data_IF_997485134059
#
_entry.id   IF_997485134059
#
_cell.length_a   1.000
_cell.length_b   1.000
_cell.length_c   1.000
_cell.angle_alpha   90.00
_cell.angle_beta   90.00
_cell.angle_gamma   90.00
#
_symmetry.space_group_name_H-M   'P 1'
#
loop_
_entity.id
_entity.type
_entity.pdbx_description
1 polymer ?
#
# COMPACT_ATOMS: atom_id res chain seq x y z
N UNK A 1 28.49 3.59 -6.23
CA UNK A 1 27.30 4.17 -5.64
C UNK A 1 26.55 5.29 -6.99
N UNK A 2 25.88 4.71 -7.89
CA UNK A 2 25.33 5.33 -9.15
C UNK A 2 24.02 5.82 -8.74
N UNK A 3 23.58 6.85 -7.71
CA UNK A 3 22.26 7.80 -8.05
C UNK A 3 21.26 7.15 -9.23
N UNK A 4 20.01 6.28 -8.26
CA UNK A 4 18.60 6.11 -9.30
C UNK A 4 18.29 7.28 -9.35
N UNK A 5 18.01 7.09 -10.66
CA UNK A 5 17.87 8.97 -11.57
C UNK A 5 15.72 8.68 -10.76
N UNK A 6 15.28 9.58 -9.98
CA UNK A 6 14.14 9.35 -9.36
C UNK A 6 13.40 9.98 -10.00
N UNK A 7 13.31 10.43 -11.15
CA UNK A 7 12.80 11.60 -12.39
C UNK A 7 12.63 10.71 -13.76
N UNK A 8 13.05 9.33 -13.84
CA UNK A 8 12.45 8.71 -15.01
C UNK A 8 10.82 8.77 -14.99
N UNK A 9 10.35 9.31 -16.06
CA UNK A 9 9.19 9.31 -16.83
C UNK A 9 8.38 7.68 -16.69
N UNK A 10 7.04 7.38 -16.49
CA UNK A 10 6.81 5.86 -15.85
C UNK A 10 6.42 5.20 -17.18
N UNK A 11 6.86 5.88 -18.54
CA UNK A 11 6.59 5.50 -19.91
C UNK A 11 8.01 5.39 -20.34
N UNK A 12 8.85 4.63 -19.68
CA UNK A 12 10.22 4.37 -20.61
C UNK A 12 10.61 2.39 -20.20
N UNK A 13 11.43 2.72 -21.49
CA UNK A 13 11.70 0.70 -21.19
C UNK A 13 12.50 0.43 -20.15
N UNK A 14 12.50 -1.07 -20.69
CA UNK A 14 12.95 -1.72 -19.67
C UNK A 14 14.59 -1.12 -19.52
N UNK A 15 15.76 -1.24 -18.96
CA UNK A 15 16.79 -0.85 -18.14
C UNK A 15 17.46 -3.06 -18.86
N UNK A 16 17.75 -2.83 -20.25
CA UNK A 16 18.22 -4.08 -20.85
C UNK A 16 19.58 -4.18 -20.08
N UNK A 17 20.41 -3.43 -19.53
CA UNK A 17 21.50 -3.66 -19.07
C UNK A 17 21.57 -4.35 -17.52
N UNK A 18 20.33 -4.40 -17.12
CA UNK A 18 20.20 -4.95 -15.88
C UNK A 18 19.45 -6.57 -15.72
N UNK A 19 20.82 -6.88 -15.43
CA UNK A 19 20.74 -8.79 -15.44
C UNK A 19 19.78 -9.34 -14.70
N UNK A 20 18.74 -8.57 -14.17
CA UNK A 20 17.42 -9.20 -13.68
C UNK A 20 16.31 -9.35 -14.60
N UNK A 21 16.59 -8.36 -15.44
CA UNK A 21 15.82 -8.23 -16.81
C UNK A 21 15.78 -9.27 -17.98
N UNK A 22 17.58 -9.25 -18.60
CA UNK A 22 17.56 -10.25 -19.27
C UNK A 22 17.36 -11.45 -18.62
N UNK A 23 17.69 -11.64 -17.04
CA UNK A 23 16.91 -13.56 -16.81
C UNK A 23 15.48 -14.02 -17.07
N UNK A 24 14.88 -12.23 -16.41
CA UNK A 24 13.62 -12.71 -16.97
C UNK A 24 13.18 -12.95 -18.49
N UNK A 25 13.52 -12.26 -19.10
CA UNK A 25 13.46 -12.49 -20.86
C UNK A 25 13.27 -13.92 -21.21
N UNK A 26 14.83 -14.41 -20.80
CA UNK A 26 15.25 -15.52 -21.26
C UNK A 26 14.35 -16.92 -20.54
N UNK A 27 13.93 -16.27 -19.24
CA UNK A 27 12.94 -17.51 -18.75
C UNK A 27 12.04 -17.37 -19.42
N UNK A 28 10.81 -16.08 -19.35
CA UNK A 28 10.08 -16.00 -20.07
C UNK A 28 9.88 -16.57 -21.59
N UNK A 29 10.47 -16.40 -22.16
CA UNK A 29 10.63 -16.92 -23.59
C UNK A 29 11.08 -17.93 -23.46
N UNK A 30 11.44 -18.74 -22.60
CA UNK A 30 11.98 -20.62 -22.31
C UNK A 30 10.59 -21.23 -21.89
N UNK A 31 10.03 -20.59 -20.98
CA UNK A 31 8.75 -20.80 -20.42
C UNK A 31 7.49 -20.97 -21.42
N UNK A 32 7.38 -20.09 -22.70
CA UNK A 32 6.21 -19.55 -23.75
C UNK A 32 6.94 -20.47 -24.84
N UNK A 33 7.97 -20.87 -25.02
CA UNK A 33 8.65 -21.84 -26.21
C UNK A 33 7.88 -23.65 -25.93
N UNK A 34 8.16 -23.61 -24.49
CA UNK A 34 8.22 -24.94 -23.75
C UNK A 34 6.28 -24.94 -23.92
N UNK A 35 5.53 -24.21 -23.10
CA UNK A 35 4.16 -23.87 -23.57
C UNK A 35 4.06 -24.06 -25.00
N UNK A 36 4.38 -23.62 -26.76
CA UNK A 36 3.54 -23.60 -27.91
C UNK A 36 4.33 -25.22 -28.01
N UNK A 37 5.17 -25.74 -27.35
CA UNK A 37 5.63 -27.46 -27.89
C UNK A 37 4.70 -28.22 -27.65
N UNK A 38 4.07 -27.80 -26.24
CA UNK A 38 2.90 -28.68 -25.86
C UNK A 38 1.87 -28.52 -25.70
N UNK A 39 1.49 -27.17 -26.66
CA UNK A 39 0.14 -27.02 -27.33
C UNK A 39 0.21 -28.38 -29.17
N UNK A 40 1.44 -28.01 -29.57
CA UNK A 40 1.97 -28.49 -30.54
C UNK A 40 1.88 -29.81 -30.50
N UNK A 41 2.25 -30.81 -29.49
CA UNK A 41 3.15 -31.92 -29.18
C UNK A 41 1.13 -32.69 -29.27
N UNK A 42 0.94 -33.87 -29.82
CA UNK A 42 0.02 -34.89 -29.79
C UNK A 42 0.35 -36.09 -28.84
N UNK A 43 1.82 -36.52 -28.21
CA UNK A 43 2.04 -37.08 -27.07
C UNK A 43 2.98 -36.69 -26.62
N UNK A 44 3.73 -37.17 -25.64
CA UNK A 44 4.49 -36.85 -24.87
C UNK A 44 6.06 -37.01 -25.33
N UNK A 45 6.05 -38.06 -26.32
CA UNK A 45 7.34 -38.54 -27.25
C UNK A 45 7.56 -37.13 -28.38
N UNK A 46 6.62 -36.56 -28.87
CA UNK A 46 7.21 -35.51 -29.63
C UNK A 46 7.31 -34.16 -28.82
N UNK A 47 7.13 -34.63 -27.70
CA UNK A 47 7.41 -32.78 -26.79
C UNK A 47 8.96 -32.34 -27.20
N UNK A 48 9.94 -33.01 -26.66
CA UNK A 48 11.00 -33.08 -26.76
C UNK A 48 11.99 -32.82 -27.83
N UNK A 49 11.44 -33.13 -28.94
CA UNK A 49 12.01 -32.81 -30.82
C UNK A 49 10.87 -31.78 -31.37
N UNK A 50 9.97 -31.74 -30.90
CA UNK A 50 8.99 -30.19 -31.03
C UNK A 50 9.46 -28.88 -30.32
N UNK A 51 10.26 -28.76 -29.10
CA UNK A 51 10.55 -28.08 -28.48
C UNK A 51 11.94 -27.81 -28.89
N UNK A 52 12.61 -28.86 -29.20
CA UNK A 52 14.24 -28.68 -30.02
C UNK A 52 13.95 -27.79 -30.93
N UNK A 53 13.07 -28.13 -31.81
CA UNK A 53 12.89 -27.44 -33.14
C UNK A 53 12.39 -25.78 -32.71
N UNK A 54 11.83 -25.46 -32.30
CA UNK A 54 11.31 -24.20 -31.52
C UNK A 54 12.40 -23.56 -31.28
N UNK A 55 13.49 -23.88 -30.09
CA UNK A 55 14.26 -23.78 -29.15
C UNK A 55 15.52 -23.14 -30.37
N UNK A 56 15.73 -24.17 -31.57
CA UNK A 56 16.43 -24.12 -32.77
C UNK A 56 16.27 -22.31 -33.33
N UNK A 57 15.34 -22.11 -33.48
CA UNK A 57 14.89 -20.68 -33.89
C UNK A 57 14.59 -19.78 -32.61
N UNK A 58 13.93 -19.61 -31.65
CA UNK A 58 13.51 -18.84 -30.16
C UNK A 58 15.00 -18.39 -30.00
N UNK A 59 15.84 -19.60 -29.33
CA UNK A 59 17.70 -19.21 -28.65
C UNK A 59 18.18 -18.33 -28.74
N UNK A 60 18.80 -18.31 -30.75
CA UNK A 60 19.57 -17.22 -31.17
C UNK A 60 18.35 -16.24 -31.53
N UNK A 61 17.32 -16.06 -31.89
CA UNK A 61 16.91 -14.69 -31.72
C UNK A 61 16.56 -14.02 -30.05
N UNK A 62 16.34 -14.77 -29.28
CA UNK A 62 16.42 -14.14 -27.91
C UNK A 62 17.72 -13.52 -27.74
N UNK A 63 18.86 -14.43 -27.95
CA UNK A 63 20.41 -13.91 -27.20
C UNK A 63 20.43 -12.50 -28.09
N UNK A 64 20.75 -12.91 -29.68
CA UNK A 64 20.86 -11.65 -30.67
C UNK A 64 20.25 -10.45 -29.99
N UNK A 65 18.78 -10.89 -30.05
CA UNK A 65 18.10 -9.56 -29.33
C UNK A 65 18.59 -9.07 -27.95
N UNK A 66 18.83 -9.77 -27.50
CA UNK A 66 19.33 -9.63 -25.80
C UNK A 66 20.86 -8.77 -25.73
N UNK A 67 21.39 -8.92 -26.71
CA UNK A 67 23.13 -8.51 -26.80
C UNK A 67 22.98 -7.26 -27.58
N UNK A 68 22.13 -6.91 -28.22
CA UNK A 68 21.92 -5.67 -29.39
C UNK A 68 21.09 -4.98 -28.68
N UNK A 69 19.88 -4.88 -27.83
CA UNK A 69 19.18 -4.27 -26.61
C UNK A 69 20.14 -3.65 -25.74
N UNK A 70 21.08 -4.64 -25.22
CA UNK A 70 22.18 -4.40 -23.69
C UNK A 70 23.25 -3.06 -25.13
N UNK A 71 23.54 -3.57 -26.19
CA UNK A 71 24.92 -2.70 -26.90
C UNK A 71 23.89 -1.17 -27.00
N UNK A 72 22.72 -1.35 -27.40
CA UNK A 72 21.93 -0.03 -27.86
C UNK A 72 21.12 0.43 -26.41
N UNK A 73 20.74 0.14 -25.36
CA UNK A 73 20.18 0.92 -24.31
C UNK A 73 20.33 1.78 -24.40
N UNK A 74 21.69 2.83 -24.14
CA UNK A 74 21.57 3.91 -24.01
C UNK A 74 21.28 5.30 -25.20
N UNK A 75 20.74 4.09 -26.46
CA UNK A 75 20.35 5.03 -27.51
C UNK A 75 18.90 4.93 -27.33
N UNK A 76 18.36 3.63 -26.76
CA UNK A 76 16.76 3.68 -26.71
C UNK A 76 16.50 4.46 -25.95
N UNK A 77 17.01 4.56 -24.64
CA UNK A 77 16.53 5.47 -23.00
C UNK A 77 16.49 7.07 -23.33
N UNK A 78 16.62 7.08 -24.61
CA UNK A 78 16.97 8.45 -25.16
C UNK A 78 15.55 8.93 -26.32
N UNK A 79 14.75 7.97 -26.81
CA UNK A 79 13.54 7.59 -27.65
C UNK A 79 12.36 7.98 -26.46
N UNK A 80 11.37 8.67 -27.07
CA UNK A 80 9.93 8.54 -26.69
C UNK A 80 9.73 7.06 -26.47
N UNK A 81 8.87 7.06 -25.58
CA UNK A 81 8.11 5.45 -25.24
C UNK A 81 7.58 4.70 -26.35
N UNK A 82 7.00 4.85 -27.45
CA UNK A 82 6.41 4.30 -28.70
C UNK A 82 7.22 4.32 -29.73
N UNK A 83 8.42 4.91 -29.77
CA UNK A 83 9.56 4.63 -30.51
C UNK A 83 10.45 3.73 -30.55
N UNK A 84 11.15 3.52 -28.45
CA UNK A 84 11.49 2.75 -28.32
C UNK A 84 11.14 1.16 -28.31
N UNK A 85 9.96 1.20 -28.18
CA UNK A 85 8.76 0.00 -28.56
C UNK A 85 8.89 -0.20 -30.14
N UNK A 86 8.68 0.56 -30.84
CA UNK A 86 8.26 0.24 -32.55
C UNK A 86 10.43 -0.26 -32.65
N UNK A 87 11.14 -0.13 -32.20
CA UNK A 87 12.50 -0.15 -32.40
C UNK A 87 12.69 -1.50 -31.78
N UNK A 88 12.46 -1.89 -30.81
CA UNK A 88 12.57 -3.07 -29.99
C UNK A 88 12.10 -4.20 -31.08
N UNK A 89 10.79 -3.78 -31.29
CA UNK A 89 9.79 -4.74 -32.35
C UNK A 89 10.21 -5.11 -34.07
N UNK A 90 11.15 -3.76 -34.27
CA UNK A 90 12.04 -4.10 -35.28
C UNK A 90 13.10 -4.97 -35.17
N UNK A 91 14.16 -4.85 -34.43
CA UNK A 91 14.98 -5.34 -33.98
C UNK A 91 14.91 -6.70 -33.77
N UNK A 92 13.97 -7.39 -33.29
CA UNK A 92 13.62 -8.92 -33.17
C UNK A 92 12.66 -9.20 -34.24
N UNK A 93 12.02 -8.49 -34.93
CA UNK A 93 12.11 -8.94 -36.29
C UNK A 93 13.27 -9.15 -37.59
N UNK A 94 13.77 -8.33 -37.62
CA UNK A 94 14.87 -8.71 -38.19
C UNK A 94 15.84 -9.55 -37.82
N UNK A 95 16.11 -9.78 -36.42
CA UNK A 95 16.96 -10.62 -35.89
C UNK A 95 16.28 -12.46 -36.52
N UNK A 96 14.76 -12.15 -36.22
CA UNK A 96 13.93 -13.37 -36.96
C UNK A 96 13.74 -13.86 -37.84
N UNK A 97 13.81 -12.98 -38.84
CA UNK A 97 14.25 -13.43 -40.34
C UNK A 97 15.91 -13.91 -40.24
N UNK A 98 16.60 -12.92 -40.29
CA UNK A 98 18.21 -13.31 -40.26
C UNK A 98 18.57 -14.80 -40.19
N UNK A 99 17.74 -14.97 -38.86
CA UNK A 99 18.14 -16.73 -38.38
C UNK A 99 17.08 -17.58 -39.50
N UNK A 100 16.24 -17.25 -39.53
CA UNK A 100 15.46 -18.18 -40.79
C UNK A 100 16.41 -17.97 -42.03
N UNK A 101 16.64 -17.31 -42.37
CA UNK A 101 17.25 -16.70 -43.77
C UNK A 101 18.60 -17.62 -43.45
N UNK A 102 19.28 -17.79 -42.62
CA UNK A 102 20.86 -18.75 -42.08
C UNK A 102 20.06 -19.97 -42.27
N UNK A 103 19.13 -20.47 -41.36
CA UNK A 103 18.30 -22.03 -41.50
C UNK A 103 18.19 -22.00 -43.27
N UNK A 104 17.36 -21.35 -44.07
CA UNK A 104 17.68 -22.07 -45.89
C UNK A 104 18.89 -22.47 -46.23
N UNK A 105 20.28 -21.44 -45.73
CA UNK A 105 21.29 -21.48 -46.04
C UNK A 105 21.67 -22.74 -45.92
N UNK A 106 21.17 -23.44 -44.60
CA UNK A 106 21.73 -24.93 -44.26
C UNK A 106 20.83 -25.93 -44.45
N UNK A 107 20.01 -25.59 -45.59
CA UNK A 107 19.20 -26.72 -46.13
C UNK A 107 17.34 -26.77 -45.39
N UNK A 108 17.51 -26.17 -44.65
CA UNK A 108 16.01 -25.95 -44.04
C UNK A 108 15.07 -25.15 -44.96
N UNK A 109 14.07 -25.49 -45.27
CA UNK A 109 13.29 -24.85 -46.86
C UNK A 109 12.11 -23.89 -45.71
N UNK A 110 12.48 -23.13 -45.61
CA UNK A 110 11.39 -21.80 -44.99
C UNK A 110 10.34 -21.20 -46.14
N UNK A 111 9.18 -21.71 -45.90
CA UNK A 111 8.22 -21.12 -46.57
C UNK A 111 7.64 -19.54 -46.53
N UNK A 112 7.08 -18.88 -47.44
CA UNK A 112 6.98 -17.65 -46.95
C UNK A 112 5.55 -17.82 -45.61
N UNK A 113 4.43 -18.89 -45.81
CA UNK A 113 4.12 -18.61 -44.44
C UNK A 113 5.08 -19.18 -42.96
N UNK A 114 5.32 -19.70 -43.25
CA UNK A 114 6.92 -20.21 -41.80
C UNK A 114 7.48 -18.96 -41.47
N UNK A 115 7.86 -18.21 -42.35
CA UNK A 115 8.47 -16.85 -41.96
C UNK A 115 7.37 -15.59 -41.54
N UNK A 116 6.44 -15.70 -41.90
CA UNK A 116 4.85 -14.97 -41.61
C UNK A 116 4.92 -15.26 -39.84
N UNK A 117 4.64 -16.33 -40.16
CA UNK A 117 3.78 -17.32 -38.71
C UNK A 117 5.36 -16.87 -37.56
N UNK A 118 6.67 -17.07 -37.49
CA UNK A 118 7.70 -16.81 -37.13
C UNK A 118 7.70 -15.43 -36.66
N UNK A 119 7.55 -14.22 -37.70
CA UNK A 119 7.68 -12.76 -37.65
C UNK A 119 6.27 -12.75 -36.20
N UNK A 120 5.46 -12.96 -36.61
CA UNK A 120 3.96 -12.92 -35.74
C UNK A 120 4.22 -13.13 -34.57
N UNK A 121 5.00 -14.91 -33.79
CA UNK A 121 5.01 -15.10 -32.79
C UNK A 121 5.75 -14.74 -32.07
N UNK A 122 7.02 -13.96 -32.67
CA UNK A 122 7.95 -13.47 -32.42
C UNK A 122 7.32 -11.88 -31.63
N UNK A 123 6.60 -11.35 -32.10
CA UNK A 123 6.05 -9.91 -32.16
C UNK A 123 4.84 -10.42 -30.63
N UNK A 124 3.98 -11.48 -31.25
CA UNK A 124 3.76 -11.32 -29.91
C UNK A 124 4.02 -11.75 -29.22
N UNK A 125 4.90 -12.42 -28.67
CA UNK A 125 5.94 -12.46 -27.31
C UNK A 125 6.72 -11.30 -26.81
N UNK A 126 7.55 -10.40 -27.85
CA UNK A 126 7.71 -9.72 -27.72
C UNK A 126 6.49 -8.67 -26.85
N UNK A 127 5.55 -8.36 -27.57
CA UNK A 127 5.01 -7.71 -26.78
C UNK A 127 4.12 -7.92 -25.53
N UNK A 128 4.11 -9.13 -25.76
CA UNK A 128 3.70 -9.70 -23.84
C UNK A 128 5.00 -9.02 -22.81
N UNK A 129 6.04 -9.80 -23.46
CA UNK A 129 7.07 -8.89 -22.24
C UNK A 129 7.21 -7.94 -22.47
N UNK A 130 6.70 -6.70 -23.11
CA UNK A 130 7.31 -5.43 -23.16
C UNK A 130 5.70 -5.31 -22.15
N UNK A 131 4.36 -5.91 -22.38
CA UNK A 131 3.12 -5.36 -21.51
C UNK A 131 3.74 -5.78 -20.13
N UNK A 132 4.41 -7.09 -19.73
CA UNK A 132 4.81 -7.74 -18.52
C UNK A 132 6.00 -6.43 -17.74
N UNK A 133 6.67 -5.77 -18.31
CA UNK A 133 7.82 -5.58 -18.34
C UNK A 133 6.69 -3.33 -17.82
N UNK A 134 5.88 -3.47 -18.58
CA UNK A 134 5.31 -2.16 -18.01
C UNK A 134 4.27 -2.38 -16.73
N UNK A 135 3.48 -3.51 -16.59
CA UNK A 135 2.57 -3.55 -15.77
C UNK A 135 3.80 -3.80 -14.23
N UNK A 136 4.97 -4.79 -14.77
CA UNK A 136 5.04 -4.28 -13.19
C UNK A 136 5.74 -3.61 -12.74
N UNK A 137 6.46 -2.71 -13.41
CA UNK A 137 6.77 -1.31 -13.27
C UNK A 137 6.08 -0.48 -13.08
N UNK A 138 4.62 -0.59 -12.69
CA UNK A 138 3.49 0.31 -12.73
C UNK A 138 3.41 -0.45 -11.05
N UNK A 139 3.28 -1.58 -11.01
CA UNK A 139 3.06 -2.19 -9.37
C UNK A 139 3.82 -2.04 -8.51
N UNK A 140 5.26 -1.92 -9.01
CA UNK A 140 6.26 -1.49 -7.73
C UNK A 140 7.29 0.31 -8.09
N UNK A 141 6.16 1.00 -8.74
CA UNK A 141 6.34 2.24 -8.72
C UNK A 141 6.76 3.44 -7.44
N UNK A 142 7.77 3.79 -7.48
CA UNK A 142 8.39 4.55 -6.13
C UNK A 142 7.28 5.15 -6.27
N UNK A 143 6.59 6.40 -6.61
CA UNK A 143 5.45 6.50 -6.11
C UNK A 143 4.18 6.21 -5.88
N UNK A 144 4.06 4.99 -5.66
CA UNK A 144 3.07 3.91 -4.94
C UNK A 144 3.58 3.89 -3.45
N UNK A 145 4.99 3.29 -3.30
CA UNK A 145 6.28 3.50 -1.94
C UNK A 145 6.28 4.57 -1.18
N UNK A 146 6.29 5.66 -1.89
CA UNK A 146 5.84 7.53 -1.68
C UNK A 146 4.44 7.64 -1.52
N UNK A 147 3.84 7.48 -1.89
CA UNK A 147 2.25 7.54 -1.50
C UNK A 147 1.81 6.52 0.06
N UNK A 148 2.51 5.53 0.16
CA UNK A 148 2.76 4.64 0.87
C UNK A 148 3.40 5.18 2.37
N UNK A 149 4.57 5.81 2.26
CA UNK A 149 5.25 6.42 2.90
C UNK A 149 4.49 7.28 3.34
N UNK A 150 4.28 8.45 2.52
CA UNK A 150 3.54 9.90 2.97
C UNK A 150 2.35 9.41 3.68
N UNK A 151 1.42 7.75 3.30
CA UNK A 151 0.38 7.89 4.37
C UNK A 151 0.95 7.17 5.84
N UNK A 152 2.06 6.65 5.57
CA UNK A 152 2.63 6.38 7.01
C UNK A 152 2.62 7.08 7.85
N UNK A 153 3.54 8.30 7.30
CA UNK A 153 3.84 9.36 7.98
C UNK A 153 3.22 10.44 8.29
N UNK A 154 1.61 10.31 7.45
CA UNK A 154 0.53 10.91 8.05
C UNK A 154 -0.65 10.86 9.36
N UNK A 155 0.03 9.50 9.36
CA UNK A 155 -0.92 8.91 10.62
C UNK A 155 -0.33 9.12 11.91
N UNK A 156 0.84 9.43 11.97
CA UNK A 156 1.37 10.27 12.89
C UNK A 156 1.49 11.65 13.15
N UNK A 157 0.88 12.57 13.75
CA UNK A 157 0.89 13.82 13.38
C UNK A 157 2.02 14.28 14.19
N UNK A 158 3.01 14.58 13.55
CA UNK A 158 4.84 15.18 13.75
C UNK A 158 4.42 16.26 14.76
N UNK A 159 3.74 17.11 14.80
CA UNK A 159 3.25 17.72 15.96
C UNK A 159 2.60 17.11 17.40
N UNK A 160 2.05 16.27 17.43
CA UNK A 160 1.76 15.56 18.52
C UNK A 160 3.26 15.02 19.02
N UNK A 161 3.74 14.44 18.41
CA UNK A 161 5.37 13.63 18.62
C UNK A 161 5.98 14.61 19.31
N UNK A 162 6.72 16.12 18.68
CA UNK A 162 6.97 17.43 19.30
C UNK A 162 6.22 17.69 20.51
N UNK A 163 4.98 17.82 20.62
CA UNK A 163 4.74 18.51 21.90
C UNK A 163 5.01 17.16 23.14
N UNK A 164 5.03 15.97 22.82
CA UNK A 164 4.95 14.92 23.78
C UNK A 164 6.05 15.07 24.58
N UNK A 165 7.30 14.68 23.30
CA UNK A 165 8.79 14.93 23.92
C UNK A 165 8.88 15.95 24.49
N UNK A 166 8.18 17.30 24.29
CA UNK A 166 8.54 18.64 25.28
C UNK A 166 7.94 18.69 26.87
N UNK A 167 6.51 18.00 26.53
CA UNK A 167 6.22 17.59 27.95
C UNK A 167 7.28 16.31 28.91
N UNK A 168 7.40 15.85 28.37
CA UNK A 168 8.65 14.30 28.73
C UNK A 168 9.97 15.37 29.16
N UNK A 169 10.63 16.05 28.23
CA UNK A 169 11.56 16.61 28.69
C UNK A 169 11.43 17.44 29.72
N UNK A 170 9.87 18.62 29.99
CA UNK A 170 9.83 19.26 31.04
C UNK A 170 9.82 18.81 32.23
N UNK A 171 9.59 17.02 32.66
CA UNK A 171 9.44 16.50 33.72
C UNK A 171 10.84 15.76 34.22
N UNK A 172 11.21 15.77 33.06
CA UNK A 172 12.78 14.84 33.48
C UNK A 172 13.66 15.45 34.94
N UNK A 173 13.53 16.75 34.88
CA UNK A 173 13.93 17.37 36.26
C UNK A 173 13.43 17.02 37.18
N UNK A 174 12.18 17.45 37.30
CA UNK A 174 10.73 17.76 38.47
C UNK A 174 10.16 16.29 39.10
N UNK A 175 10.28 15.35 38.30
CA UNK A 175 9.17 14.01 38.25
C UNK A 175 9.45 13.02 37.01
N UNK A 176 10.85 12.31 37.29
CA UNK A 176 11.56 11.54 36.64
C UNK A 176 11.04 10.11 36.15
N UNK A 177 10.23 9.88 37.64
CA UNK A 177 9.49 8.50 37.95
C UNK A 177 8.54 8.78 36.15
N UNK A 178 7.61 9.69 36.07
CA UNK A 178 6.52 10.07 35.42
C UNK A 178 6.52 10.31 34.02
N UNK A 179 7.95 11.44 33.78
CA UNK A 179 8.76 11.42 32.49
C UNK A 179 9.17 10.02 32.18
N UNK A 180 9.33 8.85 32.65
CA UNK A 180 9.67 7.46 32.12
C UNK A 180 8.11 6.89 31.95
N UNK A 181 7.30 6.98 32.56
CA UNK A 181 6.23 6.41 32.24
C UNK A 181 5.75 6.97 31.25
N UNK A 182 5.83 8.39 30.76
CA UNK A 182 5.04 8.90 29.56
C UNK A 182 6.11 8.45 28.39
N UNK A 183 7.23 8.42 28.25
CA UNK A 183 8.38 7.43 27.54
C UNK A 183 7.97 6.39 27.11
N UNK A 184 7.29 5.71 28.31
CA UNK A 184 7.23 4.11 27.87
C UNK A 184 5.23 4.03 27.13
N UNK A 185 4.56 4.84 27.93
CA UNK A 185 3.21 5.17 26.85
C UNK A 185 3.66 5.68 24.97
N UNK A 186 4.43 6.67 24.83
CA UNK A 186 4.75 7.01 23.74
C UNK A 186 5.28 5.87 22.95
N UNK A 187 6.18 5.00 23.25
CA UNK A 187 6.94 4.25 22.64
C UNK A 187 5.86 3.22 22.27
N UNK A 188 4.59 2.79 23.02
CA UNK A 188 4.03 1.64 22.93
C UNK A 188 2.64 2.49 22.17
N UNK A 189 2.26 3.69 22.21
CA UNK A 189 1.52 4.15 21.30
C UNK A 189 1.98 4.17 19.43
N UNK A 190 3.32 4.15 19.44
CA UNK A 190 3.91 4.49 17.88
C UNK A 190 3.96 2.87 17.86
N UNK A 191 4.09 1.72 18.35
CA UNK A 191 4.29 0.34 18.30
C UNK A 191 2.27 -0.08 18.08
N UNK A 192 1.61 0.54 18.14
CA UNK A 192 0.21 0.42 17.66
C UNK A 192 0.09 0.58 16.74
N UNK A 193 0.29 2.45 16.27
CA UNK A 193 0.06 2.94 15.20
C UNK A 193 0.86 1.76 14.40
N UNK A 194 1.68 1.74 14.10
CA UNK A 194 2.91 1.01 13.24
C UNK A 194 1.86 -0.83 12.71
N UNK A 195 1.43 -1.27 13.38
CA UNK A 195 0.93 -2.14 13.42
C UNK A 195 0.07 -2.43 11.92
N UNK A 196 -0.26 -3.54 11.83
CA UNK A 196 -1.45 -3.77 10.20
C UNK A 196 -2.61 -3.74 10.62
N UNK A 197 -3.63 -2.48 10.19
CA UNK A 197 -4.61 -2.21 10.52
C UNK A 197 -5.95 -2.96 9.86
N UNK A 198 -5.39 -4.04 9.31
CA UNK A 198 -6.63 -4.60 8.60
C UNK A 198 -7.06 -5.49 9.39
N UNK A 199 -6.47 -5.92 10.37
CA UNK A 199 -7.32 -7.02 12.06
C UNK A 199 -7.96 -6.40 12.41
N UNK A 200 -8.89 -7.29 13.15
CA UNK A 200 -9.72 -6.96 14.78
C UNK A 200 -8.61 -7.09 15.69
N UNK A 201 -8.89 -6.32 16.95
CA UNK A 201 -8.55 -5.95 17.98
C UNK A 201 -9.14 -6.15 18.97
N UNK A 202 -9.26 -6.44 20.05
CA UNK A 202 -10.04 -6.24 21.24
C UNK A 202 -10.52 -4.71 21.70
N UNK A 203 -11.49 -4.49 22.39
CA UNK A 203 -11.75 -3.51 22.62
C UNK A 203 -11.62 -3.08 24.24
N UNK A 204 -10.66 -3.73 24.72
CA UNK A 204 -9.75 -3.78 25.91
C UNK A 204 -8.69 -2.58 24.91
N UNK A 205 -7.54 -3.23 24.21
CA UNK A 205 -7.01 -3.08 23.66
C UNK A 205 -6.27 -1.86 23.35
N UNK A 206 -7.89 -1.23 22.27
CA UNK A 206 -8.31 -0.20 21.76
C UNK A 206 -8.41 0.99 23.02
N UNK A 207 -9.38 1.09 24.07
CA UNK A 207 -9.05 1.63 25.33
C UNK A 207 -8.17 1.63 25.99
N UNK A 208 -7.12 0.69 25.66
CA UNK A 208 -5.96 1.11 26.19
C UNK A 208 -4.49 1.96 25.57
N UNK A 209 -4.74 2.02 24.43
CA UNK A 209 -4.22 2.93 23.64
C UNK A 209 -4.69 4.41 23.13
N UNK A 210 -6.01 4.25 23.68
CA UNK A 210 -6.60 5.54 24.08
C UNK A 210 -6.15 6.41 25.30
N UNK A 211 -6.05 5.81 26.34
CA UNK A 211 -5.64 5.84 27.93
C UNK A 211 -4.49 6.36 27.59
N UNK A 212 -3.34 5.82 27.19
CA UNK A 212 -1.59 6.34 26.56
C UNK A 212 -1.71 7.21 25.87
N UNK A 213 -2.91 7.36 25.01
CA UNK A 213 -3.03 8.73 24.44
C UNK A 213 -3.71 9.88 25.11
N UNK A 214 -4.45 9.85 25.98
CA UNK A 214 -4.95 10.99 26.71
C UNK A 214 -3.71 11.21 27.68
N UNK A 215 -3.38 9.89 28.53
CA UNK A 215 -2.02 10.87 29.30
C UNK A 215 -1.19 11.45 28.65
N UNK A 216 -0.73 11.16 27.79
CA UNK A 216 0.44 12.16 27.15
C UNK A 216 -0.20 13.41 26.66
N UNK A 217 -1.18 13.78 26.10
CA UNK A 217 -1.93 14.93 26.04
C UNK A 217 -2.18 15.47 27.27
N UNK A 218 -2.40 14.78 28.54
CA UNK A 218 -2.98 15.45 29.59
C UNK A 218 -1.88 15.91 30.51
N UNK A 219 -0.41 15.69 30.32
CA UNK A 219 0.78 16.02 30.58
C UNK A 219 0.71 17.16 29.86
N UNK A 220 0.35 17.82 28.41
CA UNK A 220 0.78 18.65 27.79
C UNK A 220 -0.27 20.13 28.16
N UNK A 221 -1.90 19.48 28.17
CA UNK A 221 -3.14 20.49 28.28
C UNK A 221 -3.23 20.70 29.60
N UNK A 222 -2.81 19.74 30.56
CA UNK A 222 -2.85 20.02 31.91
C UNK A 222 -4.25 19.87 32.57
N UNK A 223 -4.57 21.04 33.15
CA UNK A 223 -6.05 21.15 33.27
C UNK A 223 -7.62 21.34 32.79
N UNK A 224 -6.52 21.36 31.61
CA UNK A 224 -7.64 22.09 30.26
C UNK A 224 -7.77 21.28 29.86
N UNK A 225 -7.29 19.71 29.80
CA UNK A 225 -7.94 18.75 29.69
C UNK A 225 -8.80 17.51 30.65
N UNK A 226 -10.26 17.47 30.40
CA UNK A 226 -10.39 16.69 31.67
C UNK A 226 -11.62 15.27 30.97
N UNK A 227 -11.08 14.02 31.38
CA UNK A 227 -11.65 13.40 30.71
C UNK A 227 -12.41 12.30 31.70
N UNK A 228 -13.88 11.99 31.05
CA UNK A 228 -15.22 11.30 31.87
C UNK A 228 -14.92 10.05 31.32
N UNK A 229 -14.57 8.69 31.79
CA UNK A 229 -14.72 7.17 31.55
C UNK A 229 -16.17 7.12 31.89
N UNK A 230 -16.69 6.11 31.01
CA UNK A 230 -18.12 5.60 31.57
C UNK A 230 -18.06 4.06 30.79
N UNK A 231 -17.23 3.29 30.82
CA UNK A 231 -16.88 1.73 30.88
C UNK A 231 -17.07 0.88 31.49
N UNK A 232 -17.40 0.89 32.41
CA UNK A 232 -17.62 -0.44 33.84
C UNK A 232 -18.23 -1.59 33.11
N UNK A 233 -19.42 -0.82 32.20
CA UNK A 233 -20.17 -2.27 31.51
C UNK A 233 -19.61 -2.47 30.07
N UNK A 234 -18.36 -1.80 29.75
CA UNK A 234 -18.05 -2.16 28.44
C UNK A 234 -17.34 -3.26 28.28
N UNK A 235 -17.69 -4.52 27.23
CA UNK A 235 -17.15 -6.32 26.89
C UNK A 235 -15.60 -5.67 26.29
N UNK A 236 -14.41 -5.71 26.82
CA UNK A 236 -13.56 -5.85 26.89
C UNK A 236 -13.17 -6.63 25.79
N UNK A 237 -13.84 -7.67 25.33
CA UNK A 237 -13.34 -8.88 24.70
C UNK A 237 -14.24 -8.55 23.49
N UNK A 238 -14.75 -7.82 23.32
CA UNK A 238 -15.34 -7.28 22.00
C UNK A 238 -14.48 -7.22 20.70
N UNK A 239 -14.34 -7.72 19.44
CA UNK A 239 -13.37 -7.28 18.36
C UNK A 239 -14.02 -5.98 17.82
N UNK A 240 -13.10 -5.15 17.10
CA UNK A 240 -12.96 -3.65 16.60
C UNK A 240 -12.39 -3.36 15.67
N UNK A 241 -12.23 -3.51 14.51
CA UNK A 241 -11.49 -3.00 13.95
C UNK A 241 -10.10 -1.97 14.72
N UNK A 242 -9.12 -2.44 14.68
CA UNK A 242 -7.45 -1.51 15.30
C UNK A 242 -7.49 -0.14 14.47
N UNK A 243 -7.37 0.34 15.47
CA UNK A 243 -7.00 2.02 15.57
C UNK A 243 -8.60 2.56 15.00
N UNK A 244 -10.07 2.15 15.87
CA UNK A 244 -11.42 2.51 15.75
C UNK A 244 -11.74 3.94 16.32
N UNK A 245 -11.15 3.55 18.08
CA UNK A 245 -10.93 4.84 19.19
C UNK A 245 -10.21 5.90 19.23
N UNK A 246 -9.15 5.61 18.64
CA UNK A 246 -8.16 6.45 18.51
C UNK A 246 -8.36 8.14 17.75
N UNK A 247 -8.78 7.88 16.34
CA UNK A 247 -8.65 9.17 15.64
C UNK A 247 -9.71 9.75 16.09
N UNK A 248 -10.70 9.05 17.36
CA UNK A 248 -12.04 9.64 17.44
C UNK A 248 -11.48 10.62 18.63
N UNK A 249 -10.85 9.74 19.73
CA UNK A 249 -10.15 10.96 20.45
C UNK A 249 -9.37 11.69 20.33
N UNK A 250 -8.44 11.35 19.47
CA UNK A 250 -7.30 12.91 18.62
C UNK A 250 -8.44 13.97 17.87
N UNK A 251 -9.45 13.49 17.48
CA UNK A 251 -10.61 14.55 16.97
C UNK A 251 -11.25 15.03 18.00
N UNK A 252 -11.52 14.65 19.12
CA UNK A 252 -12.01 15.14 20.13
C UNK A 252 -10.99 16.16 20.92
N UNK A 253 -9.80 16.18 20.99
CA UNK A 253 -8.35 17.00 22.10
C UNK A 253 -8.52 17.74 20.93
N UNK A 254 -8.23 17.77 19.48
CA UNK A 254 -8.08 18.92 18.55
C UNK A 254 -9.45 19.54 18.63
N UNK A 255 -10.40 19.21 18.05
CA UNK A 255 -11.62 20.50 17.73
C UNK A 255 -12.19 20.66 18.85
N UNK A 256 -12.51 19.93 19.91
CA UNK A 256 -12.65 20.13 21.16
C UNK A 256 -12.31 21.41 22.57
N UNK A 257 -10.74 20.46 22.39
CA UNK A 257 -10.25 21.04 23.45
C UNK A 257 -8.66 22.18 23.03
N UNK A 258 -8.67 22.00 22.30
CA UNK A 258 -7.17 22.55 21.66
C UNK A 258 -7.63 23.91 21.21
N UNK A 259 -9.12 23.93 20.74
CA UNK A 259 -10.22 25.28 20.06
C UNK A 259 -10.79 25.58 20.74
N UNK A 260 -11.08 25.07 22.16
CA UNK A 260 -11.16 26.24 23.41
C UNK A 260 -10.41 27.07 23.75
N UNK A 261 -10.81 28.37 24.61
CA UNK A 261 -10.61 29.12 25.66
C UNK A 261 -10.27 28.29 26.74
N UNK A 262 -10.74 27.63 27.05
CA UNK A 262 -11.26 26.97 28.36
C UNK A 262 -11.31 25.67 28.50
N UNK A 263 -11.49 25.21 30.19
CA UNK A 263 -11.08 23.69 30.02
C UNK A 263 -11.99 22.92 29.60
N UNK A 264 -12.16 21.67 29.18
CA UNK A 264 -13.10 21.18 28.12
C UNK A 264 -13.68 19.73 28.97
N UNK A 265 -14.12 18.94 28.65
CA UNK A 265 -14.51 17.85 29.06
C UNK A 265 -14.83 16.59 28.06
N UNK A 266 -13.65 15.37 27.49
CA UNK A 266 -14.01 14.51 26.67
C UNK A 266 -14.58 13.79 27.61
N UNK A 267 -16.21 13.18 27.11
CA UNK A 267 -16.52 11.85 27.73
C UNK A 267 -16.56 11.11 26.80
N UNK A 268 -16.16 9.76 27.38
CA UNK A 268 -16.04 8.49 26.51
C UNK A 268 -17.19 7.56 27.49
N UNK A 269 -18.24 6.81 26.92
CA UNK A 269 -19.23 5.77 27.23
C UNK A 269 -19.31 4.65 26.22
N UNK A 270 -18.83 3.61 27.16
CA UNK A 270 -18.57 2.22 26.44
C UNK A 270 -19.70 1.21 27.05
N UNK A 271 -20.82 0.81 26.24
CA UNK A 271 -21.32 -0.18 27.06
C UNK A 271 -21.86 -1.37 26.23
N UNK A 272 -22.64 -2.73 26.83
CA UNK A 272 -22.72 -3.57 26.05
C UNK A 272 -24.71 -3.62 26.40
N UNK A 273 -24.97 -3.68 25.24
CA UNK A 273 -26.53 -4.04 25.43
C UNK A 273 -26.94 -5.23 24.08
N UNK A 274 -27.39 -6.50 24.64
CA UNK A 274 -27.43 -7.70 24.36
C UNK A 274 -26.24 -7.96 23.54
N UNK A 275 -26.37 -8.12 22.42
CA UNK A 275 -25.23 -8.22 20.83
C UNK A 275 -24.82 -7.16 20.42
N UNK A 276 -24.90 -6.04 20.69
CA UNK A 276 -24.27 -4.50 20.38
C UNK A 276 -23.92 -4.26 21.63
N UNK A 277 -22.53 -3.77 20.62
CA UNK A 277 -21.62 -2.82 21.70
C UNK A 277 -22.14 -0.75 21.62
N UNK A 278 -22.48 -0.44 22.23
CA UNK A 278 -22.46 1.20 22.29
C UNK A 278 -21.71 2.01 22.49
N UNK A 279 -21.02 2.82 21.85
CA UNK A 279 -20.18 3.65 21.90
C UNK A 279 -20.65 4.96 21.74
N UNK A 280 -20.32 6.35 22.79
CA UNK A 280 -20.96 7.48 22.62
C UNK A 280 -19.63 8.44 23.17
N UNK A 281 -19.04 8.78 22.34
CA UNK A 281 -18.00 10.06 22.31
C UNK A 281 -18.73 11.54 22.39
N UNK A 282 -18.23 12.04 23.51
CA UNK A 282 -18.57 13.42 23.45
C UNK A 282 -17.31 15.07 23.78
N UNK A 283 -17.35 16.07 23.29
CA UNK A 283 -16.48 16.87 23.39
C UNK A 283 -17.10 18.11 22.94
N UNK A 284 -16.35 19.28 23.81
CA UNK A 284 -17.14 20.53 23.52
C UNK A 284 -16.96 20.94 22.18
N UNK A 285 -18.27 21.52 21.80
CA UNK A 285 -18.43 22.05 19.98
C UNK A 285 -17.96 23.57 20.17
N UNK A 286 -17.29 23.91 18.97
CA UNK A 286 -16.59 25.35 18.65
C UNK A 286 -17.23 25.45 17.31
N UNK A 287 -18.38 26.25 17.26
CA UNK A 287 -18.18 26.31 15.65
C UNK A 287 -17.87 27.49 14.75
N UNK A 288 -16.88 28.40 15.45
CA UNK A 288 -15.95 29.24 14.75
C UNK A 288 -15.16 28.26 14.00
N UNK A 289 -14.62 26.86 14.30
CA UNK A 289 -13.22 26.78 14.09
C UNK A 289 -13.61 25.37 12.98
N UNK A 290 -14.31 25.36 12.25
CA UNK A 290 -15.30 24.23 11.42
C UNK A 290 -14.60 24.07 10.43
N UNK A 291 -13.89 24.80 9.60
CA UNK A 291 -13.66 24.84 8.29
C UNK A 291 -12.25 24.23 7.86
N UNK A 292 -11.86 23.10 8.41
CA UNK A 292 -10.81 22.19 8.51
C UNK A 292 -11.20 21.25 7.51
N UNK A 293 -11.09 20.68 6.69
CA UNK A 293 -11.56 19.60 5.85
C UNK A 293 -10.49 18.37 6.05
N UNK A 294 -9.93 18.46 7.40
CA UNK A 294 -9.34 16.70 7.84
C UNK A 294 -9.97 16.56 8.85
N UNK A 295 -11.03 17.09 9.64
CA UNK A 295 -12.19 16.29 9.74
C UNK A 295 -13.07 15.44 9.42
N UNK A 296 -13.40 15.38 8.16
CA UNK A 296 -14.50 14.96 7.64
C UNK A 296 -13.78 13.74 7.24
N UNK A 297 -12.70 13.43 6.53
CA UNK A 297 -12.09 12.30 6.29
C UNK A 297 -11.63 11.45 7.41
N UNK A 298 -11.10 11.64 8.40
CA UNK A 298 -10.79 10.64 9.57
C UNK A 298 -12.44 10.21 9.71
N UNK A 299 -13.26 10.86 10.25
CA UNK A 299 -14.51 10.19 9.88
C UNK A 299 -15.33 9.37 9.00
N UNK A 300 -15.03 9.69 7.72
CA UNK A 300 -15.31 9.19 6.48
C UNK A 300 -14.83 7.34 7.02
N UNK A 301 -13.38 7.83 6.91
CA UNK A 301 -12.23 6.58 6.88
C UNK A 301 -13.16 5.45 7.68
N UNK A 302 -13.55 6.17 8.67
CA UNK A 302 -13.57 5.46 9.98
C UNK A 302 -15.31 4.57 9.56
N UNK A 303 -16.15 5.20 8.87
CA UNK A 303 -17.68 4.58 8.51
C UNK A 303 -16.81 3.28 7.64
N UNK A 304 -16.31 3.57 6.67
CA UNK A 304 -16.12 2.93 5.68
C UNK A 304 -15.33 1.56 6.07
N UNK A 305 -14.44 1.81 6.93
CA UNK A 305 -13.47 0.56 7.86
C UNK A 305 -14.99 0.30 8.39
N UNK A 306 -16.23 0.22 9.14
CA UNK A 306 -16.75 0.07 9.79
C UNK A 306 -17.87 -1.02 9.06
N UNK A 307 -17.99 -0.10 7.63
CA UNK A 307 -19.05 -0.80 6.45
C UNK A 307 -18.03 -2.37 6.03
N UNK A 308 -16.83 -2.04 5.87
CA UNK A 308 -15.90 -3.34 5.80
C UNK A 308 -15.93 -4.34 6.20
N UNK A 309 -16.43 -4.00 7.69
CA UNK A 309 -16.35 -5.21 8.96
C UNK A 309 -17.09 -5.85 8.83
N UNK A 310 -18.67 -4.68 9.27
CA UNK A 310 -19.73 -5.71 10.11
C UNK A 310 -21.05 -4.66 9.23
N UNK A 311 -20.29 -4.80 7.56
CA UNK A 311 -21.57 -4.13 6.50
C UNK A 311 -22.90 -3.46 7.71
N UNK A 312 -24.28 -4.04 7.40
CA UNK A 312 -25.17 -2.76 7.78
C UNK A 312 -25.34 -3.22 9.54
N UNK A 313 -24.60 -3.78 10.19
CA UNK A 313 -25.08 -4.33 11.21
C UNK A 313 -24.47 -3.44 12.17
N UNK A 314 -23.35 -2.35 12.09
CA UNK A 314 -22.72 -0.97 12.16
C UNK A 314 -23.43 -0.07 12.26
N UNK A 315 -23.18 1.06 12.80
CA UNK A 315 -23.61 2.38 12.86
C UNK A 315 -22.74 3.34 13.38
N UNK A 316 -23.18 4.40 12.73
CA UNK A 316 -21.75 5.84 13.12
C UNK A 316 -22.63 7.16 12.40
N UNK A 317 -23.27 7.80 13.72
CA UNK A 317 -23.43 8.78 13.83
C UNK A 317 -22.64 10.05 14.17
N UNK A 318 -22.85 11.08 13.76
CA UNK A 318 -21.99 12.33 14.44
C UNK A 318 -23.57 13.46 14.34
N UNK A 319 -23.44 14.16 15.63
CA UNK A 319 -24.59 15.10 16.14
C UNK A 319 -24.05 16.26 16.92
N UNK A 320 -24.61 17.61 16.94
CA UNK A 320 -24.17 18.07 17.71
C UNK A 320 -25.95 18.75 18.62
N UNK A 321 -25.29 17.97 20.11
CA UNK A 321 -25.90 18.31 20.77
C UNK A 321 -25.82 19.56 22.10
N UNK A 322 -26.46 20.84 21.60
CA UNK A 322 -26.05 21.64 22.55
C UNK A 322 -25.02 22.16 22.31
N UNK A 323 -23.89 22.19 23.71
CA UNK A 323 -22.80 22.87 23.39
C UNK A 323 -21.74 21.61 22.82
N UNK A 324 -22.27 20.34 22.72
CA UNK A 324 -21.22 19.54 22.83
C UNK A 324 -21.41 19.04 21.36
N UNK A 325 -20.23 18.31 20.86
CA UNK A 325 -19.94 17.31 19.52
C UNK A 325 -20.40 15.90 19.71
N UNK A 326 -21.48 14.93 19.62
CA UNK A 326 -21.35 13.33 19.69
C UNK A 326 -21.37 12.95 18.52
N UNK A 327 -19.94 11.82 18.83
CA UNK A 327 -20.34 10.55 18.21
C UNK A 327 -20.86 9.59 18.40
N UNK A 328 -21.80 8.42 17.97
CA UNK A 328 -22.61 7.89 18.35
C UNK A 328 -22.35 6.20 17.50
N UNK A 329 -21.83 5.22 18.08
CA UNK A 329 -21.20 3.85 16.96
C UNK A 329 -22.15 2.09 17.62
N UNK A 330 -22.63 2.18 16.68
CA UNK A 330 -23.35 1.01 17.20
C UNK A 330 -22.84 -0.50 16.69
N UNK A 331 -22.08 -1.16 17.49
CA UNK A 331 -21.55 -2.24 16.30
C UNK A 331 -21.55 -4.12 17.17
N UNK A 332 -21.64 -4.80 16.48
CA UNK A 332 -22.16 -6.40 16.68
C UNK A 332 -21.41 -6.54 17.99
N UNK A 333 -21.48 -7.56 18.66
CA UNK A 333 -21.15 -7.95 20.03
C UNK A 333 -20.91 -9.32 18.67
N UNK A 334 -19.17 -9.19 19.18
CA UNK A 334 -18.07 -10.46 18.53
C UNK A 334 -17.16 -10.45 18.90
N UNK A 335 -16.78 -11.81 19.38
CA UNK A 335 -15.83 -12.24 20.78
C UNK A 335 -14.90 -13.47 19.49
N UNK A 336 -13.39 -13.11 19.90
CA UNK A 336 -12.53 -14.37 19.35
C UNK A 336 -13.19 -15.73 19.89
N UNK A 337 -13.42 -16.87 18.90
CA UNK A 337 -13.72 -17.70 19.26
C UNK A 337 -12.44 -18.83 19.71
#
# INVERSE_FOLDING_TARGET
MRSIDQNAPSDSLPDFRNLGVAVRILLLGNVAGFAAALILSRDAMQLAPQFAELAAVLEPVLLLSLVSLYALSKWLSRLPYAWGIASVMLMVAVWTALVLNAGTALGEATTRFGLARALMLCALLTAFLLAYFFWRRRAYSPALTDARLQALQARIRPHFLFNSLNAVLSLIRSDPKRAEEALEDLAELYRGLMQDNRRLTTLADELALCRQYLNLEQLRLGERLRVDWDVEAMPGDALVPQLLLQPLVENAIFHGIETGAGPGTVLIRISRDKDQVRLLLANPYHPEHQHRTGNRMALANIRERLALHFDVEASFATEVVGDKFEIRMVLPYRRQE
#
